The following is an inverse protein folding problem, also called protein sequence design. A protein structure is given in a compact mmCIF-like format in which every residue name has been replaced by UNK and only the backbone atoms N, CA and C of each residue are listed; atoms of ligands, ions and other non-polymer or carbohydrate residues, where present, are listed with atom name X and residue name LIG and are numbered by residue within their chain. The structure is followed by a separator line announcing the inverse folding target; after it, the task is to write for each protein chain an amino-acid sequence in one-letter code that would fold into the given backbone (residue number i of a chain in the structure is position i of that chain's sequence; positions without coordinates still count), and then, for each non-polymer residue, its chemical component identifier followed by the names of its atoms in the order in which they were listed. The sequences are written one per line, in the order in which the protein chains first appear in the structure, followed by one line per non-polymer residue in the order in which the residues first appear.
data_IF_597433426748
#
_entry.id   IF_597433426748
#
_cell.length_a   1.000
_cell.length_b   1.000
_cell.length_c   1.000
_cell.angle_alpha   90.00
_cell.angle_beta   90.00
_cell.angle_gamma   90.00
#
_symmetry.space_group_name_H-M   'P 1'
#
loop_
_entity.id
_entity.type
_entity.pdbx_description
1 polymer ?
#
# COMPACT_ATOMS: atom_id res chain seq x y z
N UNK A 1 39.26 31.37 10.50
CA UNK A 1 39.31 30.38 9.48
C UNK A 1 38.80 28.77 9.96
N UNK A 2 39.38 29.29 11.29
CA UNK A 2 38.51 28.09 12.14
C UNK A 2 36.85 27.29 11.90
N UNK A 3 36.73 28.63 12.31
CA UNK A 3 35.44 28.88 12.87
C UNK A 3 33.97 28.27 11.51
N UNK A 4 35.02 28.00 10.21
CA UNK A 4 34.20 27.50 8.97
C UNK A 4 34.21 26.24 8.94
N UNK A 5 35.30 25.48 8.81
CA UNK A 5 35.37 24.05 9.13
C UNK A 5 34.69 23.03 10.10
N UNK A 6 34.40 24.39 11.87
CA UNK A 6 34.16 23.28 12.68
C UNK A 6 32.06 23.44 12.10
N UNK A 7 31.56 24.52 11.41
CA UNK A 7 29.80 24.37 10.71
C UNK A 7 30.03 23.70 9.54
N UNK A 8 31.31 22.95 8.92
CA UNK A 8 30.95 22.25 7.64
C UNK A 8 30.75 20.69 8.53
N UNK A 9 31.93 20.80 9.20
CA UNK A 9 31.82 19.58 10.23
C UNK A 9 30.55 19.06 10.61
N UNK A 10 29.72 20.11 11.55
CA UNK A 10 28.56 19.90 12.33
C UNK A 10 27.82 19.62 10.72
N UNK A 11 27.47 19.99 9.72
CA UNK A 11 26.43 19.84 8.76
C UNK A 11 26.48 18.33 8.27
N UNK A 12 27.51 17.80 7.97
CA UNK A 12 28.19 16.44 7.72
C UNK A 12 27.63 15.42 8.35
N UNK A 13 27.70 15.85 9.95
CA UNK A 13 27.06 14.69 10.81
C UNK A 13 25.44 14.59 10.61
N UNK A 14 24.95 16.02 10.54
CA UNK A 14 23.42 16.14 10.73
C UNK A 14 22.80 15.15 9.18
N UNK A 15 23.52 15.20 8.52
CA UNK A 15 22.79 14.53 7.59
C UNK A 15 23.16 12.79 7.42
N UNK A 16 23.95 12.11 8.08
CA UNK A 16 24.30 10.99 8.22
C UNK A 16 23.03 9.93 8.71
N UNK A 17 22.05 9.84 9.81
CA UNK A 17 20.88 9.26 10.36
C UNK A 17 19.91 9.00 9.23
N UNK A 18 19.25 10.04 8.56
CA UNK A 18 18.81 10.05 7.59
C UNK A 18 19.21 9.48 5.81
N UNK A 19 20.56 8.89 5.19
CA UNK A 19 20.78 8.31 4.08
C UNK A 19 20.86 6.89 4.69
N UNK A 20 21.20 6.24 6.07
CA UNK A 20 21.26 5.34 6.32
C UNK A 20 19.64 4.45 6.39
N UNK A 21 18.38 5.66 6.95
CA UNK A 21 17.44 5.32 6.88
C UNK A 21 16.42 5.10 5.54
N UNK A 22 17.14 6.15 4.37
CA UNK A 22 17.06 5.96 3.42
C UNK A 22 17.24 5.05 2.64
N UNK A 23 18.34 4.24 2.69
CA UNK A 23 18.69 2.90 2.08
C UNK A 23 17.97 1.90 2.39
N UNK A 24 17.44 2.07 4.14
CA UNK A 24 16.77 0.59 4.48
C UNK A 24 15.79 0.65 3.56
N UNK A 25 14.69 1.10 3.35
CA UNK A 25 13.54 1.95 2.59
C UNK A 25 13.85 1.81 1.42
N UNK A 26 15.11 2.19 0.62
CA UNK A 26 15.04 1.60 -0.78
C UNK A 26 15.03 -0.16 -1.01
N UNK A 27 15.70 -0.64 0.10
CA UNK A 27 16.14 -2.27 0.22
C UNK A 27 15.22 -3.00 0.17
N UNK A 28 13.90 -2.77 0.78
CA UNK A 28 12.41 -3.54 1.19
C UNK A 28 11.47 -2.92 0.08
N UNK A 29 11.81 -2.39 -1.12
CA UNK A 29 11.40 -2.61 -1.94
C UNK A 29 10.69 -3.47 -2.60
N UNK A 30 9.63 -3.61 -1.88
CA UNK A 30 8.72 -5.28 -1.80
C UNK A 30 8.53 -5.78 -3.51
N UNK A 31 9.15 -6.61 -3.39
CA UNK A 31 8.88 -7.70 -4.49
C UNK A 31 7.79 -8.29 -4.38
N UNK A 32 6.71 -7.45 -5.11
CA UNK A 32 5.18 -7.98 -4.94
C UNK A 32 5.45 -9.88 -4.84
N UNK A 33 5.63 -10.37 -3.70
CA UNK A 33 5.18 -11.74 -3.51
C UNK A 33 3.60 -11.87 -3.66
N UNK A 34 3.07 -12.36 -4.31
CA UNK A 34 1.62 -12.64 -4.32
C UNK A 34 1.29 -13.45 -3.27
N UNK A 35 0.54 -12.59 -2.14
CA UNK A 35 0.69 -13.30 -1.16
C UNK A 35 -1.09 -13.92 -1.39
N UNK A 36 -0.54 -15.48 -0.91
CA UNK A 36 -1.11 -15.82 -0.89
C UNK A 36 -2.56 -16.00 -0.51
N UNK A 37 -4.01 -15.66 -1.08
CA UNK A 37 -5.14 -15.07 -0.25
C UNK A 37 -5.22 -16.68 0.53
N UNK A 38 -5.77 -16.57 1.58
CA UNK A 38 -6.13 -17.60 2.28
C UNK A 38 -7.61 -18.07 1.24
N UNK A 39 -7.50 -19.40 0.81
CA UNK A 39 -8.46 -19.99 0.19
C UNK A 39 -9.97 -19.99 0.61
N UNK A 40 -10.33 -19.71 1.63
CA UNK A 40 -11.71 -19.32 1.94
C UNK A 40 -12.05 -17.97 1.46
N UNK A 41 -10.75 -16.96 1.13
CA UNK A 41 -11.40 -15.47 0.22
C UNK A 41 -10.96 -15.30 -0.50
N UNK A 42 -11.60 -15.53 -1.61
CA UNK A 42 -11.16 -15.00 -2.93
C UNK A 42 -10.60 -13.55 -3.33
N UNK A 43 -10.61 -12.74 -2.82
CA UNK A 43 -10.66 -11.30 -2.85
C UNK A 43 -11.56 -10.73 -3.48
N UNK A 44 -11.35 -9.38 -4.26
CA UNK A 44 -12.35 -8.65 -4.64
C UNK A 44 -12.64 -9.10 -6.07
N UNK A 45 -14.15 -8.88 -6.18
CA UNK A 45 -14.01 -9.61 -7.85
C UNK A 45 -13.88 -8.15 -9.02
N UNK A 46 -14.39 -8.41 -10.32
CA UNK A 46 -13.92 -7.95 -11.57
C UNK A 46 -14.83 -6.55 -11.29
N UNK A 47 -15.60 -6.88 -10.40
CA UNK A 47 -17.31 -5.86 -10.01
C UNK A 47 -17.01 -4.55 -9.67
N UNK A 48 -15.43 -4.44 -8.82
CA UNK A 48 -14.99 -3.90 -7.90
C UNK A 48 -13.85 -3.05 -8.86
N UNK A 49 -12.85 -3.75 -9.24
CA UNK A 49 -11.72 -3.64 -9.95
C UNK A 49 -11.41 -4.58 -10.94
N UNK A 50 -10.98 -3.86 -12.11
CA UNK A 50 -10.16 -5.53 -13.39
C UNK A 50 -8.58 -5.06 -13.32
N UNK A 51 -8.25 -6.36 -12.77
CA UNK A 51 -6.14 -6.32 -13.52
C UNK A 51 -6.35 -6.31 -14.55
N UNK A 52 -5.68 -5.21 -15.55
CA UNK A 52 -5.58 -5.04 -16.82
C UNK A 52 -4.28 -6.39 -17.08
N UNK A 53 -4.16 -6.73 -17.92
CA UNK A 53 -2.94 -7.78 -18.98
C UNK A 53 -2.24 -6.90 -18.86
N UNK A 54 -2.29 -5.39 -18.98
CA UNK A 54 -0.90 -4.32 -19.57
C UNK A 54 -0.88 -3.74 -18.34
N UNK A 55 0.13 -2.33 -19.34
CA UNK A 55 0.03 -1.18 -18.89
C UNK A 55 -1.44 -0.28 -18.56
N UNK A 56 -1.19 0.42 -17.90
CA UNK A 56 -2.85 1.21 -17.45
C UNK A 56 -2.68 2.57 -18.19
N UNK A 57 -1.39 2.95 -18.46
CA UNK A 57 -1.12 4.07 -19.03
C UNK A 57 0.66 4.52 -18.82
N UNK A 58 0.87 5.88 -19.72
CA UNK A 58 2.76 6.09 -19.78
C UNK A 58 2.87 6.13 -17.89
N UNK A 59 4.28 5.07 -17.79
CA UNK A 59 4.97 4.56 -16.73
C UNK A 59 3.65 4.29 -15.36
N UNK A 60 2.85 3.28 -15.91
CA UNK A 60 1.99 2.85 -15.21
C UNK A 60 2.05 1.56 -15.16
N UNK A 61 3.50 1.03 -15.87
CA UNK A 61 3.26 -0.86 -15.66
C UNK A 61 3.94 -1.20 -14.36
N UNK A 62 3.45 -2.65 -14.56
CA UNK A 62 3.78 -4.26 -13.22
C UNK A 62 5.58 -3.68 -12.52
N UNK A 63 5.79 -3.27 -14.17
CA UNK A 63 7.18 -3.43 -13.90
C UNK A 63 7.87 -1.84 -13.85
N UNK A 64 7.08 -1.17 -13.42
CA UNK A 64 7.17 0.51 -13.50
C UNK A 64 7.68 0.93 -12.57
N UNK A 65 8.24 2.19 -11.72
CA UNK A 65 8.31 2.85 -10.54
C UNK A 65 7.78 2.88 -9.61
N UNK A 66 6.18 2.98 -10.00
CA UNK A 66 5.15 3.06 -9.55
C UNK A 66 4.54 1.39 -9.03
N UNK A 67 4.28 1.43 -7.91
CA UNK A 67 4.16 -0.19 -7.65
C UNK A 67 2.61 -0.49 -7.64
N UNK A 68 1.20 0.07 -7.83
CA UNK A 68 0.22 -0.21 -7.87
C UNK A 68 -0.48 0.50 -8.83
N UNK A 69 -0.35 0.07 -10.16
CA UNK A 69 -0.84 0.53 -11.57
C UNK A 69 -2.66 0.26 -11.19
N UNK A 70 -2.85 -0.87 -10.44
CA UNK A 70 -4.11 -1.00 -10.11
C UNK A 70 -5.04 0.02 -9.91
N UNK A 71 -4.46 1.23 -9.01
CA UNK A 71 -5.27 2.21 -8.91
C UNK A 71 -5.83 3.28 -9.25
N UNK A 72 -5.32 3.15 -10.73
CA UNK A 72 -5.87 4.08 -12.15
C UNK A 72 -7.36 3.22 -12.77
N UNK A 73 -7.23 1.93 -12.40
CA UNK A 73 -8.43 0.67 -12.75
C UNK A 73 -10.00 1.22 -12.15
N UNK A 74 -9.72 1.94 -10.83
CA UNK A 74 -10.70 1.82 -10.08
C UNK A 74 -12.12 3.03 -10.81
N UNK A 75 -13.45 2.84 -10.19
CA UNK A 75 -14.49 3.84 -10.57
C UNK A 75 -14.86 4.55 -9.57
N UNK A 76 -16.19 5.46 -9.67
CA UNK A 76 -16.50 6.07 -8.37
C UNK A 76 -16.94 5.12 -7.66
N UNK A 77 -17.98 4.06 -8.17
CA UNK A 77 -18.21 2.74 -7.36
C UNK A 77 -17.86 1.97 -6.83
N UNK A 78 -16.79 1.92 -6.96
CA UNK A 78 -15.64 0.45 -6.84
C UNK A 78 -15.34 0.56 -5.22
N UNK A 79 -15.61 1.49 -4.59
CA UNK A 79 -15.65 1.69 -3.20
C UNK A 79 -16.91 0.77 -2.38
N UNK A 80 -18.07 1.15 -2.86
CA UNK A 80 -19.40 0.97 -2.62
C UNK A 80 -19.17 -1.02 -2.94
N UNK A 81 -18.88 -1.00 -3.96
CA UNK A 81 -19.17 -2.53 -4.71
C UNK A 81 -17.98 -3.35 -3.60
N UNK A 82 -16.88 -2.65 -2.85
CA UNK A 82 -15.93 -3.33 -2.30
C UNK A 82 -16.67 -3.73 -0.98
N UNK A 83 -17.44 -2.88 -0.33
CA UNK A 83 -17.59 -3.16 0.91
C UNK A 83 -18.96 -4.04 0.81
N UNK A 84 -20.07 -4.38 -0.23
CA UNK A 84 -20.70 -5.39 -0.28
C UNK A 84 -20.33 -6.58 -0.46
N UNK A 85 -18.79 -7.11 -1.16
CA UNK A 85 -18.35 -7.97 -1.42
C UNK A 85 -17.68 -8.69 0.00
N UNK A 86 -17.42 -7.57 0.57
CA UNK A 86 -16.98 -7.76 2.16
C UNK A 86 -17.91 -8.26 3.05
N UNK A 87 -19.04 -7.44 3.37
CA UNK A 87 -19.92 -7.96 4.32
C UNK A 87 -20.15 -9.61 4.56
N UNK A 88 -20.43 -10.17 3.71
CA UNK A 88 -19.70 -11.97 4.18
C UNK A 88 -18.94 -12.28 4.98
N UNK A 89 -17.80 -11.46 4.79
CA UNK A 89 -16.76 -12.09 5.53
C UNK A 89 -16.76 -10.84 7.35
N UNK A 90 -17.67 -10.32 7.33
CA UNK A 90 -17.39 -9.18 8.40
C UNK A 90 -18.05 -10.04 9.43
N UNK A 91 -17.79 -9.49 11.03
CA UNK A 91 -18.24 -10.20 12.28
C UNK A 91 -19.46 -9.34 12.09
N UNK A 92 -20.51 -10.38 12.96
CA UNK A 92 -21.67 -9.62 13.57
C UNK A 92 -22.03 -8.46 14.60
N UNK A 93 -22.78 -7.39 14.02
CA UNK A 93 -22.45 -5.84 14.70
C UNK A 93 -23.37 -6.28 16.39
N UNK A 94 -22.03 -6.04 17.45
CA UNK A 94 -22.18 -6.20 18.30
C UNK A 94 -23.79 -5.65 18.67
N UNK A 95 -24.11 -6.51 20.00
CA UNK A 95 -25.99 -5.78 20.33
C UNK A 95 -25.67 -5.56 21.80
N UNK A 96 -26.55 -4.19 21.56
CA UNK A 96 -26.29 -3.32 23.01
C UNK A 96 -27.45 -4.04 24.02
N UNK A 97 -28.06 -5.10 23.27
CA UNK A 97 -29.40 -6.15 24.19
C UNK A 97 -28.97 -6.77 25.38
N UNK A 98 -28.74 -7.00 26.31
CA UNK A 98 -28.95 -7.52 27.52
C UNK A 98 -28.94 -8.98 26.77
N UNK A 99 -28.32 -10.21 27.17
CA UNK A 99 -28.54 -11.38 26.43
C UNK A 99 -29.57 -12.04 27.47
N UNK A 100 -30.70 -12.50 27.11
CA UNK A 100 -31.85 -13.16 27.35
C UNK A 100 -31.23 -14.21 28.56
N UNK A 101 -31.49 -14.39 29.60
CA UNK A 101 -31.27 -15.52 30.56
C UNK A 101 -31.95 -16.46 30.36
#
# INVERSE_FOLDING_TARGET
MVKLLQRLILQHQKLSPYKALAQRYASHGGCAKTVSTPANVPGLSSAVYKVPPGDVGPGASKDGKYKNPEYFCYNQMSYFEAEVEMLKYRLPQPSNKPKKK
#
